data_IF_997484190418
#
_entry.id   IF_997484190418
#
_cell.length_a   1.000
_cell.length_b   1.000
_cell.length_c   1.000
_cell.angle_alpha   90.00
_cell.angle_beta   90.00
_cell.angle_gamma   90.00
#
_symmetry.space_group_name_H-M   'P 1'
#
loop_
_entity.id
_entity.type
_entity.pdbx_description
1 polymer ?
#
# COMPACT_ATOMS: atom_id res chain seq x y z
N UNK A 1 -22.40 -4.15 -19.15
CA UNK A 1 -21.35 -3.67 -19.52
C UNK A 1 -19.81 -4.38 -18.96
N UNK A 2 -19.17 -4.61 -19.66
CA UNK A 2 -18.26 -5.28 -19.26
C UNK A 2 -17.12 -4.64 -18.28
N UNK A 3 -17.30 -5.20 -16.74
CA UNK A 3 -16.09 -4.12 -16.35
C UNK A 3 -14.64 -4.79 -16.53
N UNK A 4 -13.61 -4.31 -17.03
CA UNK A 4 -12.52 -4.96 -17.31
C UNK A 4 -11.54 -4.48 -16.03
N UNK A 5 -11.63 -5.93 -15.60
CA UNK A 5 -10.93 -6.02 -14.66
C UNK A 5 -9.07 -5.59 -14.65
N UNK A 6 -8.95 -4.45 -14.67
CA UNK A 6 -6.87 -4.71 -14.95
C UNK A 6 -6.34 -5.22 -13.61
N UNK A 7 -6.42 -6.20 -13.75
CA UNK A 7 -5.12 -7.07 -13.06
C UNK A 7 -4.18 -6.55 -12.83
N UNK A 8 -3.07 -6.39 -12.38
CA UNK A 8 -1.61 -6.27 -12.16
C UNK A 8 -1.15 -7.76 -11.23
N UNK A 9 -1.23 -8.34 -11.33
CA UNK A 9 -0.28 -9.42 -11.09
C UNK A 9 1.14 -9.48 -10.58
N UNK A 10 1.47 -8.95 -9.28
CA UNK A 10 3.23 -8.99 -8.69
C UNK A 10 2.67 -10.30 -8.38
N UNK A 11 2.95 -11.42 -8.62
CA UNK A 11 2.95 -12.95 -7.96
C UNK A 11 4.38 -13.01 -7.14
N UNK A 12 5.13 -12.76 -6.45
CA UNK A 12 6.61 -13.19 -5.89
C UNK A 12 6.20 -13.24 -4.31
N UNK A 13 5.94 -14.16 -3.52
CA UNK A 13 5.91 -14.51 -2.19
C UNK A 13 4.79 -14.12 -0.98
N UNK A 14 3.77 -14.25 -2.19
CA UNK A 14 2.43 -14.00 -1.04
C UNK A 14 1.57 -13.19 -0.19
N UNK A 15 2.13 -12.01 -1.08
CA UNK A 15 1.77 -10.73 -0.45
C UNK A 15 0.11 -10.46 -1.00
N UNK A 16 -0.33 -9.81 0.24
CA UNK A 16 -1.65 -9.11 0.05
C UNK A 16 -2.23 -8.65 -1.22
N UNK A 17 -3.01 -8.87 -2.30
CA UNK A 17 -3.00 -8.09 -3.37
C UNK A 17 -3.53 -6.99 -3.36
N UNK A 18 -3.40 -5.45 -3.52
CA UNK A 18 -3.90 -4.46 -3.63
C UNK A 18 -4.26 -4.47 -5.05
N UNK A 19 -5.72 -4.14 -4.87
CA UNK A 19 -6.56 -3.59 -6.34
C UNK A 19 -5.84 -2.49 -6.84
N UNK A 20 -5.37 -2.44 -8.62
CA UNK A 20 -5.32 -1.05 -9.27
C UNK A 20 -6.68 -0.46 -9.29
N UNK A 21 -7.56 -1.41 -9.17
CA UNK A 21 -9.03 -0.35 -9.65
C UNK A 21 -9.38 1.01 -9.28
N UNK A 22 -10.28 1.78 -10.12
CA UNK A 22 -10.09 3.02 -9.73
C UNK A 22 -11.16 3.01 -8.60
N UNK A 23 -10.71 4.07 -7.21
CA UNK A 23 -11.36 4.10 -6.20
C UNK A 23 -12.44 4.93 -6.76
N UNK A 24 -14.37 4.41 -6.62
CA UNK A 24 -15.40 4.72 -6.42
C UNK A 24 -15.88 5.07 -5.16
N UNK A 25 -15.49 6.34 -4.71
CA UNK A 25 -15.78 7.11 -3.56
C UNK A 25 -15.66 5.96 -2.43
N UNK A 26 -16.99 5.63 -1.58
CA UNK A 26 -16.26 4.91 -0.34
C UNK A 26 -16.77 3.24 -0.58
N UNK A 27 -17.23 3.24 -1.73
CA UNK A 27 -17.62 1.50 -2.04
C UNK A 27 -16.47 0.63 -2.10
N UNK A 28 -15.26 1.11 -2.70
CA UNK A 28 -14.22 0.30 -2.61
C UNK A 28 -13.25 0.57 -1.83
N UNK A 29 -12.92 1.77 -1.21
CA UNK A 29 -12.12 2.39 -0.18
C UNK A 29 -11.71 1.55 1.44
N UNK A 30 -12.90 1.27 1.78
CA UNK A 30 -12.49 0.00 2.75
C UNK A 30 -11.70 -1.18 2.13
N UNK A 31 -11.73 -1.97 1.27
CA UNK A 31 -11.54 -3.15 0.43
C UNK A 31 -9.96 -2.53 0.16
N UNK A 32 -9.59 -1.33 -0.47
CA UNK A 32 -8.62 -0.55 -0.49
C UNK A 32 -7.59 -0.48 0.78
N UNK A 33 -8.04 0.01 1.18
CA UNK A 33 -7.53 0.24 2.90
C UNK A 33 -7.26 -0.71 3.42
N UNK A 34 -8.12 -1.68 3.67
CA UNK A 34 -7.63 -3.04 4.38
C UNK A 34 -6.92 -3.86 3.48
N UNK A 35 -6.49 -3.25 2.26
CA UNK A 35 -5.46 -4.38 1.14
C UNK A 35 -4.09 -3.58 1.52
N UNK A 36 -3.81 -2.17 1.66
CA UNK A 36 -3.00 -1.54 1.68
C UNK A 36 -2.02 -1.95 3.16
N UNK A 37 -2.62 -1.52 4.01
CA UNK A 37 -2.76 -1.87 5.57
C UNK A 37 -2.43 -3.67 5.62
N UNK A 38 -2.62 -4.21 5.44
CA UNK A 38 -2.06 -5.68 5.29
C UNK A 38 -0.93 -6.12 4.44
N UNK A 39 -0.62 -5.05 3.32
CA UNK A 39 0.59 -5.30 2.46
C UNK A 39 1.64 -4.25 3.50
N UNK A 40 1.37 -3.67 3.90
CA UNK A 40 2.24 -3.04 4.96
C UNK A 40 2.58 -4.02 6.36
N UNK A 41 1.98 -4.76 7.16
CA UNK A 41 2.19 -5.48 7.88
C UNK A 41 2.71 -6.76 7.20
N UNK A 42 2.58 -7.22 5.83
CA UNK A 42 3.43 -8.54 5.21
C UNK A 42 4.81 -7.87 4.82
N UNK A 43 5.09 -6.48 5.09
CA UNK A 43 6.50 -6.58 5.10
C UNK A 43 7.72 -5.72 6.09
N UNK A 44 6.54 -6.02 6.98
CA UNK A 44 7.27 -5.38 8.78
C UNK A 44 7.36 -3.97 8.56
N UNK A 45 6.37 -2.95 7.68
CA UNK A 45 6.68 -1.84 7.40
C UNK A 45 5.52 -0.76 8.17
N UNK A 46 4.60 -1.10 9.34
CA UNK A 46 2.99 -0.72 10.15
C UNK A 46 3.71 0.42 10.30
N UNK A 47 4.94 0.54 10.93
CA UNK A 47 5.45 2.35 11.42
C UNK A 47 5.43 3.14 10.50
N UNK A 48 5.16 2.74 8.65
CA UNK A 48 5.16 3.96 7.57
C UNK A 48 3.53 4.22 7.73
N UNK A 49 2.49 4.02 8.22
CA UNK A 49 1.26 3.97 8.27
C UNK A 49 0.73 5.12 9.18
N UNK A 50 1.98 5.16 10.23
CA UNK A 50 1.64 5.95 11.60
C UNK A 50 2.69 7.64 11.94
N UNK A 51 3.99 7.17 10.92
CA UNK A 51 4.96 7.66 11.33
C UNK A 51 5.34 8.65 9.86
N UNK A 52 4.99 10.44 10.58
CA UNK A 52 4.97 11.07 9.31
C UNK A 52 6.97 11.26 8.81
N UNK A 53 7.33 11.87 7.86
CA UNK A 53 9.07 11.97 7.85
C UNK A 53 9.64 13.19 8.64
N UNK A 54 8.81 13.68 8.77
CA UNK A 54 8.85 14.92 9.93
C UNK A 54 9.23 14.05 11.34
N UNK A 55 9.10 13.18 11.78
CA UNK A 55 9.40 12.66 13.37
C UNK A 55 10.52 11.68 12.86
N UNK A 56 11.36 11.30 11.88
CA UNK A 56 12.22 10.41 11.90
C UNK A 56 13.77 11.13 11.79
N UNK A 57 14.45 10.57 12.14
CA UNK A 57 15.92 10.94 12.07
C UNK A 57 16.47 11.36 10.92
N UNK A 58 17.00 12.25 10.56
CA UNK A 58 17.61 12.56 9.07
C UNK A 58 18.05 11.46 8.43
N UNK A 59 18.82 10.69 9.18
CA UNK A 59 20.08 10.02 8.18
C UNK A 59 19.03 8.84 7.92
N UNK A 60 17.92 8.97 8.10
CA UNK A 60 17.08 7.07 7.89
C UNK A 60 16.04 7.55 7.15
N UNK A 61 15.66 9.10 6.82
CA UNK A 61 14.84 9.31 5.91
C UNK A 61 14.71 9.18 4.41
N UNK A 62 16.24 8.93 4.14
CA UNK A 62 16.58 8.43 3.01
C UNK A 62 16.26 7.09 2.54
N UNK A 63 16.54 6.05 3.60
CA UNK A 63 15.51 5.14 3.52
C UNK A 63 14.26 4.61 3.55
N UNK A 64 13.34 5.86 4.37
CA UNK A 64 12.36 5.86 3.62
C UNK A 64 11.48 6.37 3.04
N UNK A 65 12.16 7.46 2.21
CA UNK A 65 11.53 8.02 1.00
C UNK A 65 11.97 6.91 -0.29
N UNK A 66 12.75 6.07 0.08
CA UNK A 66 12.59 4.77 -0.94
C UNK A 66 11.39 3.77 -0.79
N UNK A 67 10.69 3.86 0.31
CA UNK A 67 9.46 3.14 0.50
C UNK A 67 8.67 3.87 -0.40
N UNK A 68 8.53 5.30 -0.37
CA UNK A 68 7.42 5.90 -1.08
C UNK A 68 7.51 6.19 -2.39
N UNK A 69 8.87 5.86 -2.85
CA UNK A 69 8.81 6.42 -4.71
C UNK A 69 8.70 4.87 -5.35
#
# INVERSE_FOLDING_TARGET
MATKTSIFSSVISGSPMITSEKLVGSDNYLSWSASVELWFMGQGYEDHLITQEADIAKVDRVQWRKIDA
#
